data_IF_530486836079
#
_entry.id   IF_530486836079
#
_cell.length_a   1.000
_cell.length_b   1.000
_cell.length_c   1.000
_cell.angle_alpha   90.00
_cell.angle_beta   90.00
_cell.angle_gamma   90.00
#
_symmetry.space_group_name_H-M   'P 1'
#
loop_
_entity.id
_entity.type
_entity.pdbx_description
1 polymer ?
#
# COMPACT_ATOMS: atom_id res chain seq x y z
N UNK A 1 30.46 28.37 49.54
CA UNK A 1 29.84 29.66 49.55
C UNK A 1 28.46 29.38 48.57
N UNK A 2 27.39 29.79 49.61
CA UNK A 2 26.25 29.43 49.55
C UNK A 2 25.56 30.84 48.43
N UNK A 3 24.62 30.11 47.41
CA UNK A 3 23.47 31.21 46.93
C UNK A 3 22.63 29.83 46.22
N UNK A 4 21.65 29.87 46.67
CA UNK A 4 20.24 29.36 46.02
C UNK A 4 19.52 29.99 45.10
N UNK A 5 18.67 29.82 44.09
CA UNK A 5 17.67 30.37 44.19
C UNK A 5 16.71 29.03 43.33
N UNK A 6 15.18 29.39 44.22
CA UNK A 6 14.20 28.22 43.79
C UNK A 6 13.59 29.19 43.29
N UNK A 7 12.86 27.59 42.62
CA UNK A 7 11.32 28.18 41.65
C UNK A 7 10.36 27.28 42.59
N UNK A 8 9.29 28.72 42.37
CA UNK A 8 8.24 28.11 42.68
C UNK A 8 7.61 27.78 41.46
N UNK A 9 6.33 26.67 41.99
CA UNK A 9 5.57 26.17 41.01
C UNK A 9 4.51 26.25 41.39
N UNK A 10 3.72 27.29 40.47
CA UNK A 10 1.93 27.48 40.55
C UNK A 10 1.07 26.33 40.27
N UNK A 11 0.49 26.16 41.17
CA UNK A 11 -0.87 24.80 41.04
C UNK A 11 -1.40 25.89 40.24
N UNK A 12 -2.02 25.20 39.24
CA UNK A 12 -3.33 25.59 38.51
C UNK A 12 -4.21 24.54 38.22
N UNK A 13 -5.14 24.98 39.56
CA UNK A 13 -6.88 24.37 39.03
C UNK A 13 -7.69 24.39 38.10
N UNK A 14 -7.73 23.50 37.46
CA UNK A 14 -8.89 23.67 36.52
C UNK A 14 -10.27 23.17 37.38
N UNK A 15 -10.85 23.56 36.85
CA UNK A 15 -12.28 23.02 37.65
C UNK A 15 -13.02 22.45 36.24
N UNK A 16 -14.01 21.49 36.86
CA UNK A 16 -14.99 20.23 36.40
C UNK A 16 -15.84 21.37 36.04
N UNK A 17 -16.35 21.20 34.72
CA UNK A 17 -17.54 21.19 34.08
C UNK A 17 -18.20 20.31 33.26
N UNK A 18 -19.43 19.43 33.75
CA UNK A 18 -20.23 18.76 33.20
C UNK A 18 -21.05 19.72 32.37
N UNK A 19 -21.33 19.67 31.46
CA UNK A 19 -22.56 19.54 30.74
C UNK A 19 -22.95 18.92 29.73
N UNK A 20 -23.87 17.91 29.84
CA UNK A 20 -25.45 17.96 29.36
C UNK A 20 -25.45 17.48 27.93
N UNK A 21 -26.58 16.36 28.12
CA UNK A 21 -26.69 16.11 26.48
C UNK A 21 -27.26 16.72 26.12
N UNK A 22 -27.87 16.58 24.61
CA UNK A 22 -28.81 16.52 23.62
C UNK A 22 -28.89 15.65 22.44
N UNK A 23 -28.96 14.96 22.60
CA UNK A 23 -29.32 13.39 21.21
C UNK A 23 -30.97 14.15 20.66
N UNK A 24 -30.52 14.55 19.57
CA UNK A 24 -31.07 14.81 18.55
C UNK A 24 -31.45 13.13 17.31
N UNK A 25 -32.29 12.89 17.47
CA UNK A 25 -32.64 11.90 16.94
C UNK A 25 -33.47 12.04 15.26
N UNK A 26 -32.93 12.60 14.22
CA UNK A 26 -33.80 12.71 12.83
C UNK A 26 -33.74 11.28 12.38
N UNK A 27 -34.88 11.04 12.54
CA UNK A 27 -35.28 9.86 11.66
C UNK A 27 -35.68 10.56 10.44
N UNK A 28 -35.15 10.21 9.12
CA UNK A 28 -35.17 10.51 8.29
C UNK A 28 -35.83 8.62 7.13
N UNK A 29 -36.75 8.76 7.51
CA UNK A 29 -37.24 7.21 6.61
C UNK A 29 -37.67 8.15 5.25
N UNK A 30 -37.27 7.55 3.95
CA UNK A 30 -38.37 7.57 2.99
C UNK A 30 -37.57 7.19 1.15
N UNK A 31 -38.11 5.64 0.86
CA UNK A 31 -38.44 5.29 -0.52
C UNK A 31 -37.06 4.98 -1.27
N UNK A 32 -37.12 3.60 -1.42
CA UNK A 32 -36.39 3.45 -3.04
C UNK A 32 -37.20 2.82 -4.01
N UNK A 33 -37.10 3.78 -4.91
CA UNK A 33 -37.42 3.41 -6.41
C UNK A 33 -36.95 2.64 -7.27
N UNK A 34 -37.63 1.29 -7.24
CA UNK A 34 -37.02 0.12 -7.80
C UNK A 34 -37.24 0.20 -9.13
N UNK A 35 -36.58 0.68 -10.23
CA UNK A 35 -36.95 0.42 -11.49
C UNK A 35 -36.10 -0.33 -11.79
N UNK A 36 -36.64 -1.60 -11.97
CA UNK A 36 -36.36 -3.09 -12.41
C UNK A 36 -35.85 -2.31 -14.46
N UNK A 37 -35.30 -2.44 -14.87
CA UNK A 37 -34.51 -2.80 -16.26
C UNK A 37 -33.97 -4.13 -16.79
N UNK A 38 -35.28 -5.08 -17.39
CA UNK A 38 -34.20 -5.75 -17.99
C UNK A 38 -33.91 -5.82 -19.13
N UNK A 39 -32.58 -6.06 -18.86
CA UNK A 39 -31.34 -6.11 -20.12
C UNK A 39 -31.52 -7.23 -20.60
N UNK A 40 -31.92 -7.51 -21.83
CA UNK A 40 -31.63 -9.22 -22.90
C UNK A 40 -30.04 -9.34 -22.86
N UNK A 41 -29.50 -10.08 -22.95
CA UNK A 41 -28.29 -10.65 -22.99
C UNK A 41 -28.20 -11.38 -24.36
N UNK A 42 -27.28 -10.55 -25.19
CA UNK A 42 -26.48 -10.82 -26.55
C UNK A 42 -24.93 -11.03 -26.62
N UNK A 43 -25.00 -12.40 -26.34
CA UNK A 43 -23.49 -13.16 -26.62
C UNK A 43 -23.26 -12.90 -27.93
N UNK A 44 -21.67 -12.52 -28.37
CA UNK A 44 -21.27 -12.59 -29.46
C UNK A 44 -20.29 -13.59 -29.68
N UNK A 45 -20.60 -15.08 -30.18
CA UNK A 45 -19.93 -15.83 -30.97
C UNK A 45 -18.59 -15.89 -30.53
N UNK A 46 -18.29 -17.05 -29.94
CA UNK A 46 -16.57 -17.92 -29.90
C UNK A 46 -16.00 -17.85 -31.49
N UNK A 47 -15.12 -16.87 -31.88
CA UNK A 47 -13.86 -17.49 -32.77
C UNK A 47 -13.17 -19.03 -32.76
N UNK A 48 -13.23 -19.83 -33.80
CA UNK A 48 -12.13 -21.00 -33.88
C UNK A 48 -11.41 -20.63 -34.82
N UNK A 49 -9.78 -20.45 -33.34
CA UNK A 49 -8.47 -20.08 -34.09
C UNK A 49 -8.29 -21.78 -34.63
N UNK A 50 -7.90 -21.69 -36.17
CA UNK A 50 -7.08 -22.63 -36.59
C UNK A 50 -5.73 -23.25 -35.96
N UNK A 51 -5.78 -24.12 -35.76
CA UNK A 51 -4.27 -24.97 -35.37
C UNK A 51 -3.28 -25.12 -36.27
N UNK A 52 -2.26 -24.52 -36.84
CA UNK A 52 -1.47 -24.86 -38.05
C UNK A 52 -0.20 -25.44 -37.18
N UNK A 53 -0.40 -26.83 -37.66
CA UNK A 53 0.57 -27.74 -37.41
C UNK A 53 1.65 -27.67 -38.41
N UNK A 54 2.79 -27.59 -38.27
CA UNK A 54 3.54 -27.45 -39.11
C UNK A 54 5.14 -28.32 -38.16
N UNK A 55 5.14 -29.55 -38.61
CA UNK A 55 6.66 -30.34 -38.25
C UNK A 55 7.95 -30.52 -38.99
N UNK A 56 9.14 -30.70 -38.26
CA UNK A 56 10.18 -30.83 -38.65
C UNK A 56 10.79 -29.96 -39.08
N UNK A 57 12.36 -29.56 -38.30
CA UNK A 57 13.63 -30.91 -38.07
C UNK A 57 14.79 -30.17 -37.54
N UNK A 58 15.54 -31.34 -37.28
CA UNK A 58 16.71 -30.64 -36.06
C UNK A 58 18.15 -30.72 -36.94
N UNK A 59 18.76 -30.05 -36.61
CA UNK A 59 20.41 -30.34 -36.20
C UNK A 59 21.00 -28.79 -36.01
N UNK A 60 21.76 -28.95 -35.06
CA UNK A 60 23.26 -28.58 -35.00
C UNK A 60 23.17 -27.06 -35.35
N UNK A 61 24.02 -26.64 -34.09
CA UNK A 61 25.73 -26.42 -33.99
C UNK A 61 25.57 -25.74 -33.09
N UNK A 62 26.65 -26.05 -31.52
CA UNK A 62 27.80 -25.38 -30.88
C UNK A 62 27.97 -23.84 -30.90
N UNK A 63 27.94 -23.37 -29.83
CA UNK A 63 29.20 -22.44 -29.41
C UNK A 63 29.31 -21.94 -27.79
N UNK A 64 29.54 -22.94 -27.35
CA UNK A 64 30.24 -22.62 -25.75
C UNK A 64 30.94 -21.99 -25.78
N UNK A 65 30.34 -20.51 -25.31
CA UNK A 65 31.05 -19.20 -24.82
C UNK A 65 30.85 -19.20 -23.43
N UNK A 66 31.67 -20.21 -22.96
CA UNK A 66 31.24 -19.49 -21.22
C UNK A 66 32.11 -18.20 -20.46
N UNK A 67 31.19 -16.87 -20.89
CA UNK A 67 31.47 -16.05 -20.40
C UNK A 67 31.28 -16.07 -18.72
N UNK A 68 32.18 -15.80 -17.90
CA UNK A 68 31.97 -16.08 -16.82
C UNK A 68 30.92 -14.60 -16.32
N UNK A 69 29.84 -14.92 -16.50
CA UNK A 69 28.56 -14.49 -15.63
C UNK A 69 28.96 -13.86 -14.36
N UNK A 70 30.00 -12.80 -14.32
CA UNK A 70 30.21 -11.89 -13.12
C UNK A 70 28.75 -12.19 -12.41
N UNK A 71 29.04 -12.67 -11.14
CA UNK A 71 27.23 -12.31 -10.30
C UNK A 71 27.64 -11.42 -9.32
N UNK A 72 27.58 -10.30 -9.55
CA UNK A 72 27.19 -8.88 -9.37
C UNK A 72 26.41 -9.42 -8.35
N UNK A 73 27.76 -9.56 -6.92
CA UNK A 73 27.30 -10.01 -5.26
C UNK A 73 26.22 -8.44 -5.35
N UNK A 74 25.17 -8.39 -5.75
CA UNK A 74 24.57 -7.10 -4.65
C UNK A 74 23.95 -7.55 -3.59
N UNK A 75 25.06 -6.64 -2.84
CA UNK A 75 24.22 -7.05 -1.21
C UNK A 75 22.82 -6.37 -1.22
N UNK A 76 22.07 -6.73 -1.65
CA UNK A 76 20.87 -7.07 -0.88
C UNK A 76 20.21 -6.41 0.62
N UNK A 77 19.84 -5.22 0.72
CA UNK A 77 19.23 -4.78 2.19
C UNK A 77 17.95 -5.39 2.63
N UNK A 78 17.84 -6.00 3.45
CA UNK A 78 16.52 -6.61 3.75
C UNK A 78 15.72 -5.62 4.40
N UNK A 79 14.55 -4.82 4.28
CA UNK A 79 13.58 -4.08 5.70
C UNK A 79 12.95 -5.42 6.16
N UNK A 80 12.75 -5.21 7.40
CA UNK A 80 11.65 -6.17 8.03
C UNK A 80 11.28 -5.11 9.38
N UNK A 81 9.67 -5.60 9.72
CA UNK A 81 9.22 -4.71 10.94
C UNK A 81 8.69 -6.06 11.62
N UNK A 82 9.11 -5.88 12.46
CA UNK A 82 8.73 -6.93 13.81
C UNK A 82 7.03 -6.09 13.98
N UNK A 83 6.92 -5.36 13.98
CA UNK A 83 5.71 -4.67 14.64
C UNK A 83 4.54 -4.90 13.69
N UNK A 84 4.89 -4.87 11.97
CA UNK A 84 3.87 -4.82 11.42
C UNK A 84 3.81 -6.69 10.86
N UNK A 85 5.09 -7.45 11.41
CA UNK A 85 5.18 -8.95 10.75
C UNK A 85 5.26 -9.17 9.23
N UNK A 86 6.37 -7.89 8.77
CA UNK A 86 6.92 -8.58 7.69
C UNK A 86 8.06 -8.02 7.34
N UNK A 87 8.72 -8.44 5.85
CA UNK A 87 9.60 -7.90 5.25
C UNK A 87 9.67 -8.01 4.25
N UNK A 88 10.92 -7.71 3.47
CA UNK A 88 10.94 -7.37 2.00
C UNK A 88 12.62 -6.44 1.46
N UNK A 89 12.74 -6.99 -0.22
CA UNK A 89 14.09 -6.64 0.04
C UNK A 89 13.96 -5.20 -0.26
N UNK A 90 14.80 -4.16 -0.26
CA UNK A 90 15.10 -2.83 -0.30
C UNK A 90 15.46 -2.65 -1.96
N UNK A 91 14.54 -2.25 -2.91
CA UNK A 91 14.99 -2.13 -4.20
C UNK A 91 16.60 -0.79 -4.00
N UNK A 92 17.31 -1.40 -5.30
CA UNK A 92 18.92 -0.57 -5.42
C UNK A 92 18.33 0.84 -5.90
N UNK A 93 19.12 1.61 -5.36
CA UNK A 93 18.96 3.36 -5.19
C UNK A 93 17.50 3.86 -4.56
N UNK A 94 17.13 3.55 -3.49
CA UNK A 94 15.70 3.53 -2.77
C UNK A 94 16.43 3.32 -1.30
N UNK A 95 15.74 4.38 -0.11
CA UNK A 95 15.45 4.87 1.17
C UNK A 95 14.79 4.78 1.76
N UNK A 96 14.12 4.05 2.64
CA UNK A 96 13.03 3.85 3.50
C UNK A 96 12.68 4.62 4.45
N UNK A 97 11.47 5.47 4.84
CA UNK A 97 11.21 5.88 5.61
C UNK A 97 9.92 5.98 6.88
N UNK A 98 10.31 5.05 7.73
CA UNK A 98 9.82 4.19 8.40
C UNK A 98 8.89 5.43 9.95
N UNK A 99 9.34 6.60 9.73
CA UNK A 99 9.06 7.37 10.97
C UNK A 99 7.46 7.82 11.32
N UNK A 100 6.72 7.02 9.81
CA UNK A 100 5.39 6.79 10.19
C UNK A 100 4.83 5.65 10.29
N UNK A 101 5.79 4.67 11.02
CA UNK A 101 5.69 2.96 11.42
C UNK A 101 4.85 3.19 12.73
N UNK A 102 5.06 3.94 13.66
CA UNK A 102 4.41 3.76 15.03
C UNK A 102 3.54 4.92 14.91
N UNK A 103 2.88 5.73 14.15
CA UNK A 103 2.36 7.17 14.26
C UNK A 103 1.05 6.66 14.74
N UNK A 104 0.95 7.35 16.13
CA UNK A 104 -0.94 7.21 16.44
C UNK A 104 -1.64 8.21 15.28
N UNK A 105 -2.26 8.21 14.66
CA UNK A 105 -3.25 8.69 13.67
C UNK A 105 -4.11 8.78 14.47
N UNK A 106 -4.28 9.60 15.29
CA UNK A 106 -5.73 9.50 16.02
C UNK A 106 -7.39 9.72 14.86
N UNK A 107 -7.22 9.86 13.61
CA UNK A 107 -7.82 10.24 12.69
C UNK A 107 -8.19 8.97 11.97
N UNK A 108 -7.59 7.72 12.40
CA UNK A 108 -8.18 6.26 11.71
C UNK A 108 -7.54 4.98 12.52
N UNK A 109 -9.11 4.41 13.20
CA UNK A 109 -9.36 3.57 14.29
C UNK A 109 -8.39 2.19 13.86
N UNK A 110 -8.48 2.11 12.53
CA UNK A 110 -8.01 0.94 11.70
C UNK A 110 -6.56 1.09 11.34
N UNK A 111 -5.75 2.07 11.40
CA UNK A 111 -4.59 2.25 11.03
C UNK A 111 -3.56 1.81 12.32
N UNK A 112 -2.72 0.77 11.42
CA UNK A 112 -1.53 0.03 12.04
C UNK A 112 -0.05 0.39 11.99
N UNK A 113 0.11 0.82 10.99
CA UNK A 113 1.39 1.64 10.37
C UNK A 113 1.51 1.93 8.92
N UNK A 114 2.62 2.82 8.80
CA UNK A 114 2.70 3.21 7.36
C UNK A 114 4.24 3.23 7.35
N UNK A 115 4.71 3.32 5.89
CA UNK A 115 6.50 2.93 5.20
C UNK A 115 5.97 3.83 4.06
N UNK A 116 6.62 4.13 3.67
CA UNK A 116 7.86 5.17 2.44
C UNK A 116 8.76 4.50 2.13
N UNK A 117 9.00 3.93 0.60
CA UNK A 117 9.84 4.09 -0.42
C UNK A 117 10.03 5.03 -1.04
N UNK A 118 11.53 6.02 -0.64
CA UNK A 118 11.69 6.82 -1.31
C UNK A 118 12.95 6.86 -2.79
N UNK A 119 13.20 7.25 -3.71
CA UNK A 119 14.64 6.93 -4.83
C UNK A 119 15.29 8.07 -3.83
N UNK A 120 16.88 7.46 -3.73
CA UNK A 120 17.65 8.48 -2.88
C UNK A 120 18.03 9.81 -3.33
N UNK A 121 17.43 10.00 -4.37
CA UNK A 121 17.54 11.67 -4.95
C UNK A 121 16.24 12.33 -4.59
N UNK A 122 15.06 12.12 -4.46
CA UNK A 122 14.14 12.06 -3.74
C UNK A 122 14.18 12.53 -2.03
N UNK A 123 14.28 11.54 -1.43
CA UNK A 123 14.57 11.20 -0.47
C UNK A 123 15.66 12.50 0.00
N UNK A 124 16.80 12.57 -0.27
CA UNK A 124 17.80 13.51 -0.21
C UNK A 124 17.41 14.98 -0.43
N UNK A 125 16.64 15.55 -1.63
CA UNK A 125 15.73 16.05 -1.56
C UNK A 125 14.74 16.70 -0.57
N UNK A 126 14.01 15.53 -0.34
CA UNK A 126 12.72 15.51 0.86
C UNK A 126 13.64 16.20 2.46
N UNK A 127 15.16 15.69 2.68
CA UNK A 127 16.05 16.11 3.82
C UNK A 127 16.29 17.31 3.91
N UNK A 128 16.48 17.61 2.21
CA UNK A 128 17.12 19.15 2.29
C UNK A 128 15.82 20.47 1.95
N UNK A 129 14.22 19.63 2.39
CA UNK A 129 13.50 20.80 2.83
C UNK A 129 13.34 21.46 1.10
N UNK A 130 13.36 20.50 0.02
CA UNK A 130 13.15 20.87 -1.21
C UNK A 130 11.18 21.11 -1.37
N UNK A 131 10.94 20.46 -0.51
CA UNK A 131 9.09 20.38 -0.47
C UNK A 131 8.57 21.32 0.85
N UNK A 132 9.43 21.99 1.42
CA UNK A 132 8.99 22.70 2.75
C UNK A 132 8.32 24.28 2.03
N UNK A 133 7.28 24.73 2.43
CA UNK A 133 6.24 25.51 2.02
C UNK A 133 4.96 25.35 1.23
N UNK A 134 4.79 23.91 1.56
CA UNK A 134 3.31 23.30 0.71
C UNK A 134 3.76 23.03 -0.58
N UNK A 135 4.81 22.25 -1.21
CA UNK A 135 5.35 21.84 -2.31
C UNK A 135 4.65 20.29 -2.39
N UNK A 136 4.36 20.12 -3.19
CA UNK A 136 3.77 18.70 -3.54
C UNK A 136 5.14 17.72 -3.22
N UNK A 137 4.91 16.63 -2.68
CA UNK A 137 6.05 15.06 -2.68
C UNK A 137 6.03 14.35 -3.73
N UNK A 138 6.88 14.54 -4.28
CA UNK A 138 6.80 13.46 -5.15
C UNK A 138 5.95 12.07 -5.35
N UNK A 139 5.72 11.52 -6.52
CA UNK A 139 5.17 10.15 -6.29
C UNK A 139 6.14 9.12 -5.60
N UNK A 140 5.53 8.38 -4.59
CA UNK A 140 6.60 7.49 -3.94
C UNK A 140 5.62 6.09 -4.04
N UNK A 141 6.30 5.13 -3.69
CA UNK A 141 5.86 3.95 -3.22
C UNK A 141 5.63 3.62 -1.18
N UNK A 142 4.79 3.26 -1.56
CA UNK A 142 4.08 2.69 0.48
C UNK A 142 3.78 1.77 0.66
N UNK A 143 3.70 1.31 1.80
CA UNK A 143 3.16 -0.15 2.21
C UNK A 143 2.17 0.69 3.66
N UNK A 144 1.06 0.50 3.88
CA UNK A 144 0.23 0.12 4.95
C UNK A 144 -0.66 -0.40 5.57
N UNK A 145 -0.74 -0.71 6.53
CA UNK A 145 -1.52 -1.68 7.77
C UNK A 145 -2.44 -1.31 8.03
N UNK A 146 -3.54 -1.75 7.85
CA UNK A 146 -4.70 -2.38 8.71
C UNK A 146 -5.37 -2.98 9.74
N UNK A 147 -5.82 -2.65 10.99
CA UNK A 147 -6.84 -3.28 11.53
C UNK A 147 -7.85 -4.08 10.79
N UNK A 148 -8.06 -5.62 10.29
CA UNK A 148 -9.28 -5.75 9.83
C UNK A 148 -10.00 -6.98 10.95
N UNK A 149 -11.06 -6.47 12.00
CA UNK A 149 -10.84 -7.40 12.75
C UNK A 149 -12.37 -8.39 12.56
N UNK A 150 -13.21 -7.58 11.58
CA UNK A 150 -14.31 -8.67 10.99
C UNK A 150 -14.01 -9.43 9.43
N UNK A 151 -12.17 -9.67 9.44
CA UNK A 151 -11.54 -10.74 8.53
C UNK A 151 -12.39 -10.70 7.55
N UNK A 152 -12.84 -9.56 6.86
CA UNK A 152 -13.18 -9.18 5.38
C UNK A 152 -12.06 -9.74 4.38
N UNK A 153 -12.95 -9.79 3.22
CA UNK A 153 -11.86 -10.28 2.07
C UNK A 153 -11.49 -9.25 1.10
N UNK A 154 -9.87 -8.99 0.55
CA UNK A 154 -9.55 -7.39 0.18
C UNK A 154 -10.35 -6.52 -0.72
N UNK A 155 -10.94 -7.99 -1.68
CA UNK A 155 -12.35 -6.95 -2.09
C UNK A 155 -13.02 -6.34 -1.38
N UNK A 156 -13.73 -7.18 -0.57
CA UNK A 156 -15.00 -6.13 0.48
C UNK A 156 -14.79 -5.08 1.33
N UNK A 157 -13.04 -5.55 1.88
CA UNK A 157 -12.09 -4.76 2.61
C UNK A 157 -12.40 -3.06 1.80
N UNK A 158 -11.83 -3.17 0.39
CA UNK A 158 -11.56 -2.26 -0.24
C UNK A 158 -12.72 -1.17 -0.77
N UNK A 159 -14.15 -2.08 -0.94
CA UNK A 159 -15.26 -1.47 -1.22
C UNK A 159 -15.78 -0.96 -0.30
N UNK A 160 -15.54 -1.74 1.12
CA UNK A 160 -16.11 -0.83 2.55
C UNK A 160 -15.53 0.29 2.75
N UNK A 161 -14.16 1.00 2.26
CA UNK A 161 -13.33 2.06 2.92
C UNK A 161 -13.42 2.82 1.79
N UNK A 162 -13.35 4.01 2.23
CA UNK A 162 -13.48 5.44 1.79
C UNK A 162 -11.68 5.83 1.21
N UNK A 163 -10.83 5.24 1.35
CA UNK A 163 -9.60 5.22 1.54
C UNK A 163 -9.23 5.72 -0.16
N UNK A 164 -10.19 4.93 -0.92
CA UNK A 164 -9.34 5.00 -2.28
C UNK A 164 -10.74 5.47 -3.19
N UNK A 165 -10.29 6.49 -4.39
CA UNK A 165 -11.74 7.13 -5.23
C UNK A 165 -11.24 6.84 -6.42
N UNK A 166 -12.39 6.26 -7.01
CA UNK A 166 -11.97 5.99 -8.30
C UNK A 166 -11.59 4.54 -9.05
N UNK A 167 -12.03 3.64 -8.19
CA UNK A 167 -11.42 2.26 -8.48
C UNK A 167 -11.65 1.94 -9.95
N UNK A 168 -10.78 1.54 -10.30
CA UNK A 168 -10.50 0.93 -11.70
C UNK A 168 -11.04 -1.18 -11.39
N UNK A 169 -10.69 -1.58 -12.26
CA UNK A 169 -10.91 -3.60 -12.43
C UNK A 169 -9.94 -3.61 -11.34
N UNK A 170 -10.56 -5.23 -10.49
CA UNK A 170 -10.11 -5.58 -9.75
C UNK A 170 -9.37 -6.84 -10.89
N UNK A 171 -7.71 -7.78 -10.33
CA UNK A 171 -7.82 -8.66 -10.75
C UNK A 171 -6.44 -9.22 -9.72
N UNK A 172 -6.94 -10.27 -9.55
CA UNK A 172 -6.71 -11.54 -9.00
C UNK A 172 -4.97 -11.70 -8.93
N UNK A 173 -3.97 -11.72 -7.64
CA UNK A 173 -2.98 -11.76 -7.38
C UNK A 173 -2.43 -12.42 -6.40
N UNK A 174 -1.02 -13.33 -6.43
CA UNK A 174 -0.55 -13.81 -4.82
C UNK A 174 0.70 -12.51 -4.52
N UNK A 175 0.36 -12.68 -3.16
CA UNK A 175 1.67 -12.44 -2.38
C UNK A 175 1.67 -12.75 -1.41
N UNK A 176 3.55 -13.44 -0.87
CA UNK A 176 3.38 -13.88 0.57
C UNK A 176 2.74 -15.14 0.80
N UNK A 177 1.88 -15.79 -0.56
CA UNK A 177 1.23 -17.15 -0.17
C UNK A 177 -0.27 -16.69 0.40
N UNK A 178 -0.20 -15.31 0.30
CA UNK A 178 -1.61 -14.59 0.47
C UNK A 178 -2.23 -14.27 -0.80
N UNK A 179 -4.04 -13.95 -1.16
CA UNK A 179 -4.63 -13.77 -2.20
C UNK A 179 -4.96 -12.37 -2.05
N UNK A 180 -4.43 -11.94 -2.88
CA UNK A 180 -4.43 -10.16 -3.12
C UNK A 180 -5.49 -9.73 -4.47
N UNK A 181 -5.92 -8.81 -4.21
CA UNK A 181 -6.23 -8.20 -5.57
C UNK A 181 -5.08 -6.75 -5.49
N UNK A 182 -5.11 -6.79 -7.16
CA UNK A 182 -4.57 -5.36 -8.01
C UNK A 182 -5.39 -4.64 -8.34
N UNK A 183 -5.05 -3.40 -8.63
CA UNK A 183 -6.35 -2.73 -9.21
C UNK A 183 -5.74 -0.85 -8.72
N UNK A 184 -6.76 -0.23 -10.30
CA UNK A 184 -6.15 1.21 -10.00
C UNK A 184 -6.71 2.23 -9.29
N UNK A 185 -6.58 2.87 -8.68
CA UNK A 185 -6.94 4.30 -8.05
C UNK A 185 -6.86 5.55 -8.59
N UNK A 186 -8.03 6.75 -8.68
CA UNK A 186 -7.44 8.03 -9.04
C UNK A 186 -7.54 8.90 -7.87
N UNK A 187 -6.53 9.45 -7.60
CA UNK A 187 -6.64 10.79 -6.86
C UNK A 187 -5.85 12.02 -7.24
N UNK A 188 -5.06 12.33 -6.01
CA UNK A 188 -4.03 13.11 -6.38
C UNK A 188 -2.96 12.64 -7.61
N UNK A 189 -2.59 11.58 -7.10
CA UNK A 189 -1.55 10.58 -8.53
C UNK A 189 -3.05 9.54 -8.57
N UNK A 190 -2.72 9.09 -9.83
CA UNK A 190 -2.70 7.40 -10.14
C UNK A 190 -2.57 6.67 -9.75
N UNK A 191 -2.49 5.77 -8.36
CA UNK A 191 -2.00 4.49 -8.09
C UNK A 191 -2.50 3.28 -8.69
N UNK A 192 -1.43 2.12 -8.44
CA UNK A 192 -1.63 0.94 -8.72
C UNK A 192 -1.24 0.14 -7.08
N UNK A 193 -2.74 0.10 -7.05
CA UNK A 193 -2.54 -0.76 -5.66
C UNK A 193 -2.43 -2.05 -5.61
N UNK A 194 -1.62 -2.70 -4.41
CA UNK A 194 -2.00 -4.51 -4.42
C UNK A 194 -2.41 -4.33 -2.63
N UNK A 195 -3.83 -5.32 -2.28
CA UNK A 195 -4.19 -5.56 -1.34
C UNK A 195 -4.38 -6.65 -0.71
N UNK A 196 -3.94 -7.37 0.50
CA UNK A 196 -4.13 -8.59 0.77
C UNK A 196 -4.49 -8.54 1.94
N UNK A 197 -4.40 -9.73 2.75
CA UNK A 197 -4.89 -10.07 3.79
C UNK A 197 -3.67 -10.46 5.22
N UNK A 198 -3.25 -10.33 6.24
CA UNK A 198 -2.40 -11.03 6.36
C UNK A 198 -2.66 -12.36 6.73
N UNK A 199 -1.45 -13.56 7.50
CA UNK A 199 -1.75 -15.01 7.33
C UNK A 199 -3.33 -15.52 8.56
N UNK A 200 -3.18 -14.57 9.22
CA UNK A 200 -4.45 -14.73 10.42
C UNK A 200 -5.68 -13.46 10.28
N UNK A 201 -5.40 -13.28 8.60
CA UNK A 201 -6.50 -12.10 8.11
C UNK A 201 -7.08 -10.78 9.22
N UNK A 202 -6.15 -10.86 10.45
CA UNK A 202 -6.54 -9.62 11.41
C UNK A 202 -5.96 -8.45 10.82
N UNK A 203 -5.28 -8.47 10.00
CA UNK A 203 -4.91 -6.99 9.18
C UNK A 203 -4.99 -7.16 7.74
N UNK A 204 -4.97 -6.05 6.89
CA UNK A 204 -4.64 -6.13 5.58
C UNK A 204 -3.50 -5.16 4.90
N UNK A 205 -2.86 -5.82 4.15
CA UNK A 205 -1.57 -4.91 4.10
C UNK A 205 -2.37 -4.23 2.55
N UNK A 206 -1.62 -2.71 2.26
CA UNK A 206 -1.80 -2.19 1.44
C UNK A 206 -0.52 -1.95 0.54
N UNK A 207 0.05 -2.36 -0.70
CA UNK A 207 0.97 -1.19 -1.05
C UNK A 207 0.90 -0.80 -2.11
N UNK A 208 1.25 0.38 -2.34
CA UNK A 208 0.13 1.37 -3.20
C UNK A 208 1.72 1.64 -3.76
N UNK A 209 1.85 2.05 -5.26
CA UNK A 209 2.28 3.27 -6.50
C UNK A 209 1.94 4.21 -7.22
N UNK A 210 2.08 5.41 -6.50
CA UNK A 210 1.93 6.11 -7.29
C UNK A 210 2.47 6.40 -8.34
N UNK A 211 1.63 6.90 -9.92
CA UNK A 211 2.58 6.68 -11.32
C UNK A 211 3.01 8.37 -10.95
N UNK A 212 4.18 8.02 -11.91
CA UNK A 212 4.87 9.85 -12.36
C UNK A 212 6.32 9.71 -12.05
N UNK A 213 7.17 9.07 -11.93
CA UNK A 213 8.48 8.77 -11.66
C UNK A 213 8.96 7.81 -12.11
N UNK A 214 10.31 7.44 -12.33
CA UNK A 214 11.32 6.34 -13.14
C UNK A 214 11.51 5.67 -12.08
N UNK A 215 11.59 4.43 -11.79
CA UNK A 215 11.85 3.38 -11.25
C UNK A 215 11.32 3.16 -10.03
N UNK A 216 10.32 3.84 -9.75
CA UNK A 216 9.25 3.43 -8.89
C UNK A 216 7.80 1.94 -8.96
N UNK A 217 8.31 1.78 -10.02
CA UNK A 217 7.07 0.77 -10.76
C UNK A 217 8.04 -0.38 -10.58
N UNK A 218 9.43 -0.48 -10.83
CA UNK A 218 10.10 -1.66 -10.45
C UNK A 218 10.25 -1.80 -9.43
N UNK A 219 10.63 -0.88 -8.81
CA UNK A 219 10.63 -1.03 -7.04
C UNK A 219 9.28 -1.35 -5.91
N UNK A 220 8.31 -1.18 -6.53
CA UNK A 220 6.95 -1.66 -6.68
C UNK A 220 6.81 -3.31 -6.93
N UNK A 221 7.37 -3.64 -7.78
CA UNK A 221 7.07 -4.76 -8.34
C UNK A 221 8.43 -5.81 -7.85
N UNK A 222 9.24 -4.88 -7.19
CA UNK A 222 10.58 -6.01 -6.51
C UNK A 222 10.33 -6.45 -4.85
N UNK A 223 9.06 -5.15 -4.31
CA UNK A 223 8.78 -5.56 -3.16
C UNK A 223 7.66 -6.47 -3.03
N UNK A 224 7.06 -6.61 -3.86
CA UNK A 224 5.62 -7.58 -3.95
C UNK A 224 6.43 -8.85 -4.27
N UNK A 225 7.28 -9.50 -5.30
CA UNK A 225 8.17 -10.65 -5.01
C UNK A 225 8.84 -10.69 -4.29
N UNK A 226 9.32 -10.08 -3.20
CA UNK A 226 10.40 -9.99 -1.93
C UNK A 226 9.42 -10.17 -0.84
N UNK A 227 8.36 -9.75 -0.91
CA UNK A 227 7.17 -9.64 0.50
C UNK A 227 7.06 -10.95 1.14
N UNK A 228 7.48 -11.21 2.65
CA UNK A 228 7.61 -12.22 3.23
C UNK A 228 6.60 -11.49 4.77
N UNK A 229 5.91 -12.76 5.43
CA UNK A 229 5.20 -12.45 6.50
C UNK A 229 6.38 -12.90 7.09
N UNK A 230 6.56 -12.10 8.80
CA UNK A 230 7.88 -12.86 9.76
C UNK A 230 7.11 -13.03 10.97
N UNK A 231 7.30 -13.75 11.46
CA UNK A 231 6.18 -14.72 12.71
C UNK A 231 6.97 -14.58 13.78
#
# INVERSE_FOLDING_TARGET
MNVGLGRQQAVVQGEDSAHQGMRIGLTRTLTCLMAVVAIACQSPSSSTVKATNNPASPDAIAQSGDSPTETESSNSTVYESDRLGFSFKVPNGFTIDNSLESAEIEAEYDFRGHIELWSNTDYEAIQAGAYEGGTEYPPNVSITVYNNPEQRSPQDWVEGSNRFLRLGEYSTVMVAGQEAIAFESDGLYRNQEVVFPSPNSEDIVVISYAEGSEGYEQAFQEIISTFEFVN
#
